data_IF_564496720268
#
_entry.id   IF_564496720268
#
_cell.length_a   1.000
_cell.length_b   1.000
_cell.length_c   1.000
_cell.angle_alpha   90.00
_cell.angle_beta   90.00
_cell.angle_gamma   90.00
#
_symmetry.space_group_name_H-M   'P 1'
#
loop_
_entity.id
_entity.type
_entity.pdbx_description
1 polymer ?
#
# COMPACT_ATOMS: atom_id res chain seq x y z
N UNK A 1 6.49 29.11 -18.55
CA UNK A 1 5.54 28.46 -18.04
C UNK A 1 4.79 28.37 -17.03
N UNK A 2 3.10 27.92 -17.41
CA UNK A 2 2.09 28.54 -16.18
C UNK A 2 2.29 27.17 -15.28
N UNK A 3 1.97 26.84 -14.13
CA UNK A 3 2.49 26.23 -13.16
C UNK A 3 0.31 26.25 -12.21
N UNK A 4 -0.17 24.72 -12.44
CA UNK A 4 -0.91 24.43 -11.45
C UNK A 4 -0.37 23.53 -10.35
N UNK A 5 -0.94 23.97 -8.82
CA UNK A 5 -0.27 22.84 -8.35
C UNK A 5 -1.53 21.55 -8.14
N UNK A 6 -1.54 20.76 -8.18
CA UNK A 6 -2.62 19.83 -7.58
C UNK A 6 -2.25 18.93 -6.21
N UNK A 7 -2.76 18.67 -5.68
CA UNK A 7 -3.38 18.17 -4.23
C UNK A 7 -4.04 16.70 -3.96
N UNK A 8 -3.66 15.84 -3.69
CA UNK A 8 -4.78 14.53 -3.88
C UNK A 8 -4.74 14.06 -2.47
N UNK A 9 -5.98 14.16 -1.98
CA UNK A 9 -5.61 13.83 -0.28
C UNK A 9 -7.13 12.24 -0.07
N UNK A 10 -6.39 11.47 0.63
CA UNK A 10 -6.55 9.69 0.72
C UNK A 10 -6.61 9.52 1.98
N UNK A 11 -7.72 8.67 2.53
CA UNK A 11 -7.41 8.23 4.29
C UNK A 11 -7.19 6.63 3.73
N UNK A 12 -5.61 6.52 4.05
CA UNK A 12 -5.47 5.44 4.46
C UNK A 12 -6.03 4.83 6.04
N UNK A 13 -6.47 3.62 5.28
CA UNK A 13 -7.29 3.02 6.75
C UNK A 13 -6.26 1.59 7.37
N UNK A 14 -6.89 1.22 8.37
CA UNK A 14 -6.08 0.45 9.14
C UNK A 14 -4.09 0.79 9.50
N UNK A 15 -3.84 2.46 9.28
CA UNK A 15 -2.55 2.67 9.61
C UNK A 15 -2.65 4.07 10.79
N UNK A 16 -1.82 3.96 11.81
CA UNK A 16 -1.71 4.82 12.14
C UNK A 16 -0.58 5.37 12.86
N UNK A 17 -0.15 6.73 13.38
CA UNK A 17 1.65 6.47 14.39
C UNK A 17 1.58 5.49 15.52
N UNK A 18 2.74 5.19 15.86
CA UNK A 18 3.14 4.50 17.08
C UNK A 18 4.88 4.65 17.09
N UNK A 19 5.18 5.13 18.23
CA UNK A 19 5.13 5.89 19.24
C UNK A 19 4.92 7.47 18.92
N UNK A 20 4.08 8.13 20.00
CA UNK A 20 4.18 9.73 19.87
C UNK A 20 4.22 10.31 18.42
N UNK A 21 2.88 10.66 18.07
CA UNK A 21 2.90 11.04 16.49
C UNK A 21 3.64 12.38 16.28
N UNK A 22 4.18 12.51 15.29
CA UNK A 22 5.00 13.30 14.58
C UNK A 22 3.96 14.31 14.09
N UNK A 23 3.43 15.45 14.35
CA UNK A 23 2.15 16.30 14.39
C UNK A 23 1.59 16.48 12.75
N UNK A 24 3.04 16.06 12.18
CA UNK A 24 2.82 16.13 10.26
C UNK A 24 3.99 15.69 10.02
N UNK A 25 3.58 14.38 9.63
CA UNK A 25 5.05 13.62 8.20
C UNK A 25 5.08 13.98 6.76
N UNK A 26 6.47 14.58 6.71
CA UNK A 26 6.66 14.87 5.15
C UNK A 26 7.77 14.42 4.59
N UNK A 27 7.23 14.00 3.13
CA UNK A 27 8.10 13.47 2.39
C UNK A 27 8.29 13.55 0.97
N UNK A 28 9.61 14.42 0.55
CA UNK A 28 9.91 14.75 -0.66
C UNK A 28 10.49 13.24 -1.29
N UNK A 29 9.25 13.23 -2.89
CA UNK A 29 9.32 11.91 -3.35
C UNK A 29 10.02 12.44 -4.78
N UNK A 30 11.15 12.66 -4.88
CA UNK A 30 12.15 12.90 -5.74
C UNK A 30 11.59 12.01 -7.85
N UNK A 31 11.06 13.00 -8.48
CA UNK A 31 10.31 12.60 -9.75
C UNK A 31 9.78 13.68 -10.72
N UNK A 32 9.41 13.62 -11.28
CA UNK A 32 8.37 14.73 -12.47
C UNK A 32 7.21 14.04 -12.71
N UNK A 33 6.47 15.36 -12.25
CA UNK A 33 7.00 15.89 -11.48
C UNK A 33 7.47 16.09 -10.06
N UNK A 34 8.05 16.58 -9.24
CA UNK A 34 8.61 16.30 -7.80
C UNK A 34 7.12 16.27 -7.05
N UNK A 35 7.14 15.71 -5.66
CA UNK A 35 5.83 15.31 -5.29
C UNK A 35 6.06 15.48 -3.37
N UNK A 36 5.12 15.91 -3.02
CA UNK A 36 5.24 16.18 -1.80
C UNK A 36 3.95 15.37 -1.22
N UNK A 37 4.70 14.54 0.04
CA UNK A 37 3.44 13.75 0.57
C UNK A 37 3.65 14.04 2.07
N UNK A 38 2.42 13.78 2.59
CA UNK A 38 2.20 14.34 3.82
C UNK A 38 1.49 13.27 4.51
N UNK A 39 1.24 12.66 5.47
CA UNK A 39 1.27 11.98 6.23
C UNK A 39 0.44 12.92 7.82
N UNK A 40 -0.80 13.04 8.22
CA UNK A 40 -1.16 13.19 9.47
C UNK A 40 -2.09 12.14 9.83
N UNK A 41 -2.13 12.48 11.59
CA UNK A 41 -2.82 11.40 12.05
C UNK A 41 -4.41 12.46 12.20
N UNK A 42 -5.69 11.26 11.72
CA UNK A 42 -6.74 11.77 11.54
C UNK A 42 -7.73 10.60 12.67
N UNK A 43 -8.49 11.35 13.88
CA UNK A 43 -9.37 10.78 14.71
C UNK A 43 -10.64 10.74 14.13
N UNK A 44 -11.43 9.47 14.06
CA UNK A 44 -13.03 9.89 13.92
C UNK A 44 -13.21 10.02 15.73
N UNK A 45 -14.73 10.57 15.29
CA UNK A 45 -15.75 10.88 16.92
C UNK A 45 -15.55 9.66 17.80
N UNK A 46 -16.14 8.50 17.14
CA UNK A 46 -16.23 7.33 17.45
C UNK A 46 -14.69 6.28 18.10
N UNK A 47 -13.45 7.24 17.95
CA UNK A 47 -12.39 6.55 18.47
C UNK A 47 -11.33 5.50 17.56
N UNK A 48 -12.04 5.88 16.22
CA UNK A 48 -11.26 5.15 15.01
C UNK A 48 -10.26 5.71 14.71
N UNK A 49 -8.61 5.38 14.30
CA UNK A 49 -7.76 6.20 14.14
C UNK A 49 -6.99 5.74 13.21
N UNK A 50 -6.84 7.20 12.02
CA UNK A 50 -6.34 6.42 10.73
C UNK A 50 -5.17 7.66 9.92
N UNK A 51 -4.56 7.14 9.04
CA UNK A 51 -3.76 8.43 8.62
C UNK A 51 -4.56 9.19 7.52
N UNK A 52 -4.74 10.73 7.38
CA UNK A 52 -4.92 11.35 6.18
C UNK A 52 -3.56 10.97 5.60
N UNK A 53 -3.45 10.78 4.50
CA UNK A 53 -2.30 10.79 3.20
C UNK A 53 -2.87 12.14 2.35
N UNK A 54 -1.62 12.69 1.54
CA UNK A 54 -1.96 13.81 0.99
C UNK A 54 -0.71 13.69 0.02
N UNK A 55 -0.71 14.09 -1.36
CA UNK A 55 0.59 13.92 -2.24
C UNK A 55 0.09 15.40 -3.25
N UNK A 56 0.88 15.93 -3.18
CA UNK A 56 0.91 17.35 -4.27
C UNK A 56 1.92 18.03 -5.33
N UNK A 57 1.90 17.91 -6.21
CA UNK A 57 2.92 17.99 -6.94
C UNK A 57 2.15 19.72 -7.86
N UNK A 58 3.57 20.57 -8.75
CA UNK A 58 3.07 20.95 -9.56
C UNK A 58 2.80 20.26 -11.13
N UNK A 59 2.37 21.10 -12.00
CA UNK A 59 2.34 20.46 -13.74
C UNK A 59 2.16 21.48 -14.29
N UNK A 60 3.44 21.72 -15.54
CA UNK A 60 3.46 22.94 -16.38
C UNK A 60 1.87 22.86 -17.35
N UNK A 61 1.20 23.68 -17.00
CA UNK A 61 -0.06 24.47 -18.26
C UNK A 61 -0.11 25.10 -19.01
N UNK A 62 -0.43 24.86 -20.00
CA UNK A 62 -0.78 26.17 -21.21
C UNK A 62 -1.72 27.30 -20.14
N UNK A 63 -1.55 28.48 -20.41
CA UNK A 63 -2.12 29.96 -20.37
C UNK A 63 -3.60 29.73 -20.04
N UNK A 64 -4.29 29.62 -21.27
CA UNK A 64 -6.08 28.98 -21.19
C UNK A 64 -6.17 27.94 -19.69
N UNK A 65 -5.52 26.83 -20.23
CA UNK A 65 -5.99 26.29 -18.69
C UNK A 65 -5.86 26.73 -17.33
N UNK A 66 -4.17 27.55 -17.07
CA UNK A 66 -4.42 27.81 -15.79
C UNK A 66 -5.44 29.40 -15.55
N UNK A 67 -6.03 30.07 -16.79
CA UNK A 67 -7.14 31.22 -16.48
C UNK A 67 -8.05 30.24 -16.53
N UNK A 68 -8.53 29.28 -16.83
CA UNK A 68 -9.64 28.50 -16.56
C UNK A 68 -9.95 28.13 -15.12
N UNK A 69 -8.88 27.40 -14.56
CA UNK A 69 -8.31 27.41 -12.58
C UNK A 69 -8.65 28.56 -12.53
N UNK A 70 -8.41 29.56 -12.68
CA UNK A 70 -8.33 31.22 -12.03
C UNK A 70 -9.44 30.88 -11.96
N UNK A 71 -10.24 31.01 -12.89
CA UNK A 71 -11.84 31.73 -12.92
C UNK A 71 -12.54 30.39 -12.30
N UNK A 72 -12.21 29.01 -12.45
CA UNK A 72 -12.71 28.69 -11.06
C UNK A 72 -13.05 28.78 -9.98
N UNK A 73 -11.38 28.99 -9.34
CA UNK A 73 -11.01 29.37 -8.17
C UNK A 73 -11.79 30.80 -7.49
N UNK A 74 -12.12 31.60 -8.32
CA UNK A 74 -12.85 32.91 -8.41
C UNK A 74 -14.49 32.63 -8.09
N UNK A 75 -14.60 31.91 -8.57
CA UNK A 75 -16.26 31.08 -8.63
C UNK A 75 -17.13 31.99 -10.08
N UNK A 76 -15.93 31.90 -11.02
CA UNK A 76 -16.60 32.48 -12.31
C UNK A 76 -16.52 30.96 -13.30
N UNK A 77 -17.79 31.21 -13.79
CA UNK A 77 -17.77 30.17 -14.53
C UNK A 77 -16.60 30.37 -16.59
N UNK A 78 -15.90 30.01 -16.80
CA UNK A 78 -15.31 30.10 -18.12
C UNK A 78 -15.90 29.70 -19.13
N UNK A 79 -16.60 30.61 -20.38
CA UNK A 79 -18.12 29.36 -21.43
C UNK A 79 -16.12 28.70 -22.40
N UNK A 80 -16.35 27.81 -22.52
CA UNK A 80 -15.59 26.75 -23.79
C UNK A 80 -16.84 26.51 -24.85
N UNK A 81 -16.02 26.09 -26.10
CA UNK A 81 -16.93 26.15 -27.19
C UNK A 81 -17.40 24.34 -27.07
N UNK A 82 -16.45 23.72 -26.20
CA UNK A 82 -16.39 22.16 -26.11
C UNK A 82 -17.54 21.87 -24.69
N UNK A 83 -17.70 22.99 -23.78
CA UNK A 83 -18.60 22.72 -22.39
C UNK A 83 -20.24 22.52 -22.92
N UNK A 84 -20.89 21.43 -22.63
CA UNK A 84 -22.53 21.43 -22.77
C UNK A 84 -23.27 22.25 -21.98
N UNK A 85 -22.57 22.89 -21.26
CA UNK A 85 -23.46 24.11 -19.65
C UNK A 85 -24.16 25.09 -20.62
N UNK A 86 -25.91 25.19 -19.99
CA UNK A 86 -26.27 26.44 -21.03
C UNK A 86 -26.12 27.63 -19.22
N UNK A 87 -26.27 28.47 -19.48
CA UNK A 87 -26.70 29.39 -18.28
C UNK A 87 -28.08 29.62 -18.31
N UNK A 88 -27.85 30.35 -17.18
CA UNK A 88 -28.53 30.04 -15.95
C UNK A 88 -28.64 28.47 -16.20
N UNK A 89 -27.29 28.05 -15.08
CA UNK A 89 -27.10 26.41 -15.14
C UNK A 89 -28.35 26.14 -13.57
N UNK A 90 -29.14 25.20 -13.56
CA UNK A 90 -30.23 25.06 -12.57
C UNK A 90 -30.06 23.48 -12.10
N UNK A 91 -30.33 23.11 -11.11
CA UNK A 91 -30.27 21.42 -10.78
C UNK A 91 -31.21 21.83 -9.63
N UNK A 92 -32.29 20.77 -9.77
CA UNK A 92 -33.31 20.61 -9.15
C UNK A 92 -34.27 22.19 -8.79
N UNK A 93 -34.44 22.87 -9.70
CA UNK A 93 -34.56 24.23 -9.66
C UNK A 93 -34.10 25.29 -8.54
N UNK A 94 -32.63 24.76 -8.34
CA UNK A 94 -32.26 26.06 -7.90
C UNK A 94 -31.02 26.31 -8.72
N UNK A 95 -30.46 27.50 -9.20
CA UNK A 95 -29.53 27.97 -9.69
C UNK A 95 -28.00 28.11 -8.94
N UNK A 96 -27.07 27.68 -9.83
CA UNK A 96 -25.61 26.86 -9.11
C UNK A 96 -25.02 27.90 -10.44
N UNK A 97 -24.86 27.96 -11.07
CA UNK A 97 -24.41 29.47 -12.05
C UNK A 97 -25.28 30.27 -13.03
N UNK A 98 -25.18 31.59 -12.46
CA UNK A 98 -26.09 32.74 -12.98
C UNK A 98 -25.96 32.60 -14.64
N UNK A 99 -26.39 33.95 -15.07
CA UNK A 99 -26.40 34.22 -16.10
C UNK A 99 -25.18 35.07 -16.77
N UNK A 100 -24.40 35.43 -15.86
CA UNK A 100 -23.13 36.39 -15.86
C UNK A 100 -22.29 35.30 -16.09
N UNK A 101 -22.49 34.15 -15.33
CA UNK A 101 -21.71 33.07 -15.05
C UNK A 101 -20.92 32.79 -13.22
N UNK A 102 -21.38 34.10 -12.87
CA UNK A 102 -21.03 33.75 -11.52
C UNK A 102 -21.73 32.27 -10.78
N UNK A 103 -20.75 31.79 -9.82
CA UNK A 103 -21.10 30.09 -9.37
C UNK A 103 -21.27 30.71 -8.02
N UNK A 104 -22.21 29.29 -7.78
CA UNK A 104 -23.01 29.75 -6.36
C UNK A 104 -21.63 28.89 -5.20
N UNK A 105 -21.55 29.60 -3.95
CA UNK A 105 -20.32 29.15 -3.10
C UNK A 105 -20.78 27.67 -2.75
N UNK A 106 -19.67 26.69 -2.53
CA UNK A 106 -19.49 25.54 -2.62
C UNK A 106 -19.52 24.68 -3.94
N UNK A 107 -20.39 25.29 -5.27
CA UNK A 107 -20.65 24.72 -6.19
C UNK A 107 -19.25 24.25 -6.94
N UNK A 108 -19.12 23.47 -7.26
CA UNK A 108 -18.15 22.89 -8.86
C UNK A 108 -18.73 22.30 -9.97
N UNK A 109 -17.83 22.80 -10.76
CA UNK A 109 -18.27 22.12 -12.34
C UNK A 109 -18.16 20.58 -12.19
N UNK A 110 -19.57 19.72 -12.80
CA UNK A 110 -18.83 18.39 -13.00
C UNK A 110 -17.82 18.01 -13.46
N UNK A 111 -17.35 17.09 -13.34
CA UNK A 111 -15.65 16.49 -14.01
C UNK A 111 -15.90 16.16 -15.37
N UNK A 112 -17.56 15.80 -16.04
CA UNK A 112 -18.04 15.33 -17.48
C UNK A 112 -18.17 16.65 -17.87
N UNK A 113 -18.48 17.29 -17.47
CA UNK A 113 -18.84 18.71 -18.13
C UNK A 113 -17.56 19.83 -17.85
N UNK A 114 -16.62 19.53 -17.73
CA UNK A 114 -15.17 20.32 -17.62
C UNK A 114 -14.79 20.19 -18.96
N UNK A 115 -13.70 21.18 -19.75
CA UNK A 115 -12.95 20.83 -21.31
C UNK A 115 -12.30 19.97 -20.93
N UNK A 116 -12.19 19.20 -22.67
CA UNK A 116 -11.82 18.00 -22.34
C UNK A 116 -10.16 17.95 -21.99
N UNK A 117 -9.35 19.35 -22.83
CA UNK A 117 -8.13 19.65 -21.85
C UNK A 117 -8.01 19.67 -20.40
N UNK A 118 -8.85 20.45 -19.42
CA UNK A 118 -8.41 20.13 -18.41
C UNK A 118 -9.12 18.59 -17.40
N UNK A 119 -10.50 18.11 -18.66
CA UNK A 119 -10.65 16.57 -17.69
C UNK A 119 -8.46 15.73 -18.31
N UNK A 120 -8.23 15.94 -19.34
CA UNK A 120 -6.87 15.51 -19.29
C UNK A 120 -5.54 15.77 -18.31
N UNK A 121 -5.96 17.29 -18.12
CA UNK A 121 -5.09 17.35 -17.16
C UNK A 121 -5.38 16.62 -15.82
N UNK A 122 -6.59 16.88 -15.45
CA UNK A 122 -6.29 15.92 -14.01
C UNK A 122 -6.59 15.00 -13.76
N UNK A 123 -6.56 14.42 -15.19
CA UNK A 123 -6.46 12.82 -15.63
C UNK A 123 -4.91 12.65 -14.98
N UNK A 124 -4.26 13.21 -15.98
CA UNK A 124 -2.60 13.25 -15.65
C UNK A 124 -2.30 13.39 -14.25
N UNK A 125 -2.62 14.17 -13.76
CA UNK A 125 -2.40 14.73 -12.65
C UNK A 125 -2.97 14.01 -11.03
N UNK A 126 -4.27 12.99 -11.45
CA UNK A 126 -4.77 12.10 -10.58
C UNK A 126 -3.66 10.79 -10.91
N UNK A 127 -3.46 10.51 -11.65
CA UNK A 127 -2.63 8.96 -11.91
C UNK A 127 -1.42 9.11 -11.28
N UNK A 128 -1.00 10.43 -11.93
CA UNK A 128 0.16 10.78 -11.16
C UNK A 128 0.98 10.34 -10.11
N UNK A 129 -0.38 11.32 -9.26
CA UNK A 129 -0.47 11.50 -7.60
C UNK A 129 -0.57 10.21 -7.14
N UNK A 130 -1.56 9.44 -7.51
CA UNK A 130 -2.21 7.98 -6.98
C UNK A 130 -1.37 6.89 -7.03
N UNK A 131 -0.38 6.99 -7.74
CA UNK A 131 0.55 6.02 -8.27
C UNK A 131 1.71 6.43 -7.47
N UNK A 132 2.27 7.28 -7.25
CA UNK A 132 2.99 8.38 -6.10
C UNK A 132 2.80 8.19 -4.49
N UNK A 133 1.69 8.30 -4.52
CA UNK A 133 1.07 7.99 -3.25
C UNK A 133 1.15 6.34 -2.87
N UNK A 134 0.52 5.44 -4.02
CA UNK A 134 0.27 4.49 -3.61
C UNK A 134 1.18 3.24 -3.01
N UNK A 135 2.70 3.84 -4.07
CA UNK A 135 4.21 3.14 -4.09
C UNK A 135 4.41 4.03 -2.94
N UNK A 136 4.21 4.77 -2.47
CA UNK A 136 4.93 5.42 -0.90
C UNK A 136 4.12 4.42 0.02
N UNK A 137 3.16 3.78 0.56
CA UNK A 137 2.26 3.77 1.50
C UNK A 137 2.44 2.20 0.86
N UNK A 138 2.79 1.50 -0.20
CA UNK A 138 3.52 -0.02 -0.09
C UNK A 138 4.48 -0.52 -0.01
N UNK A 139 5.66 0.65 0.30
CA UNK A 139 6.96 0.81 0.63
C UNK A 139 6.98 0.81 2.14
N UNK A 140 6.33 1.99 2.39
CA UNK A 140 6.00 1.99 4.23
C UNK A 140 5.92 0.36 4.74
N UNK A 141 4.82 0.14 4.36
CA UNK A 141 3.99 -0.94 4.95
C UNK A 141 4.78 -2.58 4.90
N UNK A 142 5.77 -2.46 3.73
CA UNK A 142 6.49 -3.39 3.42
C UNK A 142 7.90 -3.16 4.30
N UNK A 143 8.37 -2.39 4.32
CA UNK A 143 9.68 -1.69 5.01
C UNK A 143 9.11 -2.03 6.68
N UNK A 144 8.20 -1.51 7.38
CA UNK A 144 7.96 -1.66 8.51
C UNK A 144 7.17 -2.76 9.10
N UNK A 145 6.46 -4.28 8.10
CA UNK A 145 5.72 -4.90 8.36
C UNK A 145 4.55 -4.43 8.94
N UNK A 146 3.63 -3.20 8.56
CA UNK A 146 2.91 -2.97 9.31
C UNK A 146 1.97 -3.35 8.79
N UNK A 147 0.80 -3.89 9.40
CA UNK A 147 -0.34 -4.81 9.01
C UNK A 147 -1.07 -3.45 8.18
N UNK A 148 -2.06 -4.32 7.56
CA UNK A 148 -3.48 -2.99 6.89
C UNK A 148 -4.19 -3.59 5.78
N UNK A 149 -5.67 -3.33 5.22
CA UNK A 149 -6.25 -3.68 4.09
C UNK A 149 -5.24 -4.05 2.96
N UNK A 150 -5.91 -4.91 1.77
CA UNK A 150 -5.20 -4.89 0.49
C UNK A 150 -4.94 -3.54 -0.16
N UNK A 151 -6.41 -3.05 0.32
CA UNK A 151 -6.80 -1.61 0.10
C UNK A 151 -6.28 -0.53 0.42
N UNK A 152 -4.98 0.36 -0.01
CA UNK A 152 -4.76 1.12 0.25
C UNK A 152 -5.50 2.29 1.20
N UNK A 153 -6.52 2.55 0.19
CA UNK A 153 -7.15 3.69 0.66
C UNK A 153 -8.86 3.62 0.81
N UNK A 154 -9.47 4.24 1.56
CA UNK A 154 -11.16 3.91 2.47
C UNK A 154 -11.99 4.50 0.42
N UNK A 155 -11.52 5.90 0.35
CA UNK A 155 -12.15 6.03 -1.16
C UNK A 155 -11.22 6.32 -2.12
N UNK A 156 -11.72 6.37 -3.57
CA UNK A 156 -10.71 7.14 -4.17
C UNK A 156 -10.92 8.56 -3.70
N UNK A 157 -9.12 8.67 -3.65
CA UNK A 157 -8.72 9.99 -3.59
C UNK A 157 -9.26 10.91 -3.99
N UNK A 158 -9.43 11.92 -3.22
CA UNK A 158 -9.86 13.41 -4.09
C UNK A 158 -9.16 14.72 -4.53
N UNK A 159 -9.31 14.81 -5.67
CA UNK A 159 -8.26 15.81 -6.00
C UNK A 159 -8.64 16.94 -6.36
N UNK A 160 -7.54 18.20 -5.45
CA UNK A 160 -7.75 19.26 -5.59
C UNK A 160 -6.49 19.93 -6.51
N UNK A 161 -6.97 21.32 -6.97
CA UNK A 161 -6.05 22.37 -7.40
C UNK A 161 -5.86 23.49 -6.61
N UNK A 162 -4.86 24.44 -7.52
CA UNK A 162 -4.98 25.49 -6.63
C UNK A 162 -3.30 26.33 -7.69
N UNK A 163 -3.48 27.84 -7.68
CA UNK A 163 -2.37 28.74 -8.58
C UNK A 163 -1.34 29.33 -6.99
N UNK A 164 -0.71 28.08 -6.86
CA UNK A 164 0.57 27.83 -5.93
C UNK A 164 0.07 27.03 -4.98
N UNK A 165 0.67 27.71 -3.40
CA UNK A 165 0.78 26.16 -2.71
C UNK A 165 -0.48 26.18 -1.49
N UNK A 166 -0.89 27.36 -1.22
CA UNK A 166 -1.82 27.30 -0.36
C UNK A 166 -2.36 26.96 -0.15
N UNK A 167 -4.10 27.42 -1.35
CA UNK A 167 -5.10 27.74 -1.26
C UNK A 167 -5.71 26.39 -2.15
N UNK A 168 -6.18 25.37 -1.85
CA UNK A 168 -6.71 24.15 -2.10
C UNK A 168 -8.16 24.21 -2.23
N UNK A 169 -8.66 23.87 -3.80
CA UNK A 169 -10.20 24.19 -3.54
C UNK A 169 -10.70 22.35 -4.30
N UNK A 170 -11.46 21.97 -3.68
CA UNK A 170 -11.86 20.70 -3.76
C UNK A 170 -12.64 20.12 -5.21
N UNK A 171 -12.34 19.40 -5.72
CA UNK A 171 -12.41 18.62 -7.00
C UNK A 171 -12.81 17.75 -7.01
N UNK A 172 -14.44 16.80 -6.75
CA UNK A 172 -15.01 16.19 -6.62
C UNK A 172 -14.74 14.97 -6.01
N UNK A 173 -15.93 14.65 -5.48
CA UNK A 173 -15.97 13.10 -4.55
C UNK A 173 -16.13 11.89 -5.38
N UNK A 174 -15.61 11.17 -5.82
CA UNK A 174 -15.82 9.32 -6.21
C UNK A 174 -16.73 9.54 -5.35
N UNK A 175 -17.27 7.95 -5.83
CA UNK A 175 -18.37 6.99 -5.38
C UNK A 175 -18.30 6.41 -4.09
N UNK A 176 -18.59 6.23 -2.85
CA UNK A 176 -18.01 5.47 -1.76
C UNK A 176 -18.25 4.25 -1.83
N UNK A 177 -17.37 3.51 -1.40
CA UNK A 177 -17.49 2.38 -1.18
C UNK A 177 -17.09 2.00 0.16
N UNK A 178 -18.12 1.21 1.17
CA UNK A 178 -17.58 1.09 2.61
C UNK A 178 -17.18 -0.04 2.90
N UNK A 179 -15.78 0.22 3.54
CA UNK A 179 -14.60 -1.01 4.46
C UNK A 179 -14.70 -0.37 5.74
N UNK A 180 -15.06 -1.73 6.31
CA UNK A 180 -14.03 -2.33 7.93
C UNK A 180 -12.85 -2.71 7.95
N UNK A 181 -12.21 -2.23 8.68
CA UNK A 181 -10.85 -2.32 9.26
C UNK A 181 -10.30 -2.21 10.51
N UNK A 182 -9.79 -2.90 10.91
CA UNK A 182 -9.10 -3.10 12.67
C UNK A 182 -7.61 -2.89 12.45
N UNK A 183 -7.57 -1.50 13.66
CA UNK A 183 -6.05 -0.82 13.30
C UNK A 183 -5.27 -1.35 14.57
N UNK A 184 -4.62 -2.16 13.79
CA UNK A 184 -3.08 -2.70 14.78
C UNK A 184 -2.18 -2.19 13.90
N UNK A 185 -0.58 -1.93 14.82
CA UNK A 185 0.20 -1.69 14.54
C UNK A 185 0.53 0.03 13.81
N UNK A 186 0.78 1.15 14.69
CA UNK A 186 1.54 2.36 14.35
C UNK A 186 2.72 2.32 12.84
N UNK A 187 3.05 3.26 11.93
CA UNK A 187 4.02 3.39 11.47
C UNK A 187 4.92 4.08 12.47
N UNK A 188 5.95 3.79 12.08
CA UNK A 188 7.13 4.20 13.17
C UNK A 188 8.05 5.54 12.28
N UNK A 189 8.28 6.05 12.85
CA UNK A 189 8.91 7.05 11.80
C UNK A 189 10.08 8.05 12.85
N UNK A 190 11.21 7.93 12.21
CA UNK A 190 12.22 8.89 12.78
C UNK A 190 13.58 8.95 12.12
N UNK A 191 14.52 9.60 11.83
CA UNK A 191 15.37 9.82 11.07
C UNK A 191 16.31 8.33 10.37
N UNK A 192 16.48 7.37 11.08
CA UNK A 192 16.44 5.65 10.31
C UNK A 192 15.61 5.52 9.47
N UNK A 193 14.24 5.79 9.85
CA UNK A 193 13.00 5.28 8.64
C UNK A 193 12.87 6.42 7.27
N UNK A 194 13.02 7.02 8.00
CA UNK A 194 13.06 8.24 6.97
C UNK A 194 14.32 8.04 5.60
N UNK A 195 15.85 7.77 6.37
CA UNK A 195 16.88 7.43 5.50
C UNK A 195 16.56 6.01 4.59
N UNK A 196 16.10 5.26 5.00
CA UNK A 196 15.57 3.57 4.46
C UNK A 196 14.61 3.95 3.68
N UNK A 197 13.54 4.85 3.59
CA UNK A 197 12.44 5.16 2.88
C UNK A 197 13.18 5.81 1.75
N UNK A 198 13.89 6.91 1.83
CA UNK A 198 14.86 7.72 0.86
C UNK A 198 15.52 6.56 -0.23
N UNK A 199 16.36 5.73 0.59
CA UNK A 199 16.88 4.79 -0.19
C UNK A 199 16.42 3.85 -1.04
N UNK A 200 14.69 3.14 0.08
CA UNK A 200 14.21 2.66 -1.54
C UNK A 200 13.51 3.73 -2.32
N UNK A 201 13.29 4.64 -2.18
CA UNK A 201 12.15 5.58 -3.24
C UNK A 201 12.82 5.46 -4.09
N UNK A 202 14.11 5.63 -4.05
CA UNK A 202 15.57 6.34 -4.74
C UNK A 202 16.07 5.21 -5.77
N UNK A 203 15.81 3.72 -5.04
CA UNK A 203 15.86 2.50 -6.25
C UNK A 203 15.38 2.16 -7.05
N UNK A 204 15.65 2.13 -7.99
CA UNK A 204 14.79 1.93 -9.86
C UNK A 204 14.33 0.29 -9.32
N UNK A 205 12.56 0.60 -10.06
CA UNK A 205 11.99 -1.13 -9.63
C UNK A 205 12.00 -1.54 -8.50
N UNK A 206 12.30 -0.47 -7.47
CA UNK A 206 11.86 -1.25 -6.20
C UNK A 206 10.87 -0.55 -5.75
N UNK A 207 9.75 -1.38 -5.55
CA UNK A 207 8.05 -1.51 -5.50
C UNK A 207 8.23 -3.01 -3.98
N UNK A 208 6.90 -2.72 -3.77
CA UNK A 208 6.49 -4.33 -2.61
C UNK A 208 6.38 -4.97 -3.60
N UNK A 209 7.38 -6.10 -2.72
CA UNK A 209 7.10 -7.19 -3.51
C UNK A 209 5.36 -8.21 -3.57
N UNK A 210 5.25 -8.26 -4.82
CA UNK A 210 3.81 -9.16 -4.48
C UNK A 210 3.38 -10.62 -3.57
N UNK A 211 4.44 -11.05 -3.28
CA UNK A 211 4.59 -12.30 -2.39
C UNK A 211 4.09 -11.25 -0.98
N UNK A 212 4.33 -10.39 -0.10
CA UNK A 212 3.52 -9.41 0.56
C UNK A 212 2.71 -9.17 0.31
N UNK A 213 2.38 -8.19 -1.10
CA UNK A 213 0.68 -8.05 -0.89
C UNK A 213 -0.26 -9.27 -0.86
N UNK A 214 0.17 -10.55 -1.42
CA UNK A 214 -0.43 -11.69 -1.13
C UNK A 214 -0.35 -11.98 0.18
N UNK A 215 0.00 -11.55 0.88
CA UNK A 215 0.23 -12.21 2.46
C UNK A 215 -0.73 -11.37 2.71
N UNK A 216 -0.89 -10.23 2.25
CA UNK A 216 -1.92 -8.94 3.43
C UNK A 216 -2.78 -9.48 2.78
N UNK A 217 -3.17 -9.96 1.51
CA UNK A 217 -4.71 -10.35 0.59
C UNK A 217 -5.01 -11.64 1.87
N UNK A 218 -3.98 -12.49 2.11
CA UNK A 218 -4.36 -13.67 2.86
C UNK A 218 -4.59 -13.48 4.52
N UNK A 219 -3.74 -12.65 5.01
CA UNK A 219 -4.48 -11.81 6.32
C UNK A 219 -5.81 -11.55 6.31
N UNK A 220 -6.21 -10.59 5.46
CA UNK A 220 -7.58 -10.13 5.16
C UNK A 220 -8.49 -11.08 5.56
N UNK A 221 -8.37 -12.13 4.52
CA UNK A 221 -9.17 -13.55 4.56
C UNK A 221 -9.23 -14.36 5.64
N UNK A 222 -8.25 -14.27 6.87
CA UNK A 222 -8.26 -15.08 7.94
C UNK A 222 -8.99 -14.12 8.94
N UNK A 223 -8.79 -12.70 8.85
CA UNK A 223 -9.66 -11.70 9.86
C UNK A 223 -11.06 -12.01 9.30
N UNK A 224 -11.31 -12.11 7.90
CA UNK A 224 -12.46 -12.45 7.41
C UNK A 224 -13.39 -13.44 7.87
N UNK A 225 -12.71 -14.48 8.71
CA UNK A 225 -13.25 -15.64 8.47
C UNK A 225 -13.56 -16.80 7.35
N UNK A 226 -12.48 -16.71 6.76
CA UNK A 226 -12.26 -17.46 5.52
C UNK A 226 -10.86 -18.10 5.23
N UNK A 227 -10.64 -19.25 6.66
CA UNK A 227 -9.37 -19.63 6.36
C UNK A 227 -9.06 -20.48 5.39
N UNK A 228 -10.31 -21.40 4.52
CA UNK A 228 -9.51 -21.48 3.56
C UNK A 228 -8.99 -21.10 2.41
N UNK A 229 -9.79 -19.67 2.17
CA UNK A 229 -8.70 -18.78 0.72
C UNK A 229 -7.48 -18.48 1.78
N UNK A 230 -7.44 -18.13 2.52
CA UNK A 230 -6.37 -17.52 3.21
C UNK A 230 -5.31 -18.47 3.53
N UNK A 231 -5.69 -19.92 3.22
CA UNK A 231 -4.89 -20.91 3.50
C UNK A 231 -3.98 -20.97 1.53
N UNK A 232 -4.84 -20.97 0.27
CA UNK A 232 -4.67 -21.02 -0.69
C UNK A 232 -3.66 -19.84 -1.55
N UNK A 233 -4.11 -18.60 -0.26
CA UNK A 233 -3.25 -17.07 -0.93
C UNK A 233 -1.92 -16.95 0.20
N UNK A 234 -2.22 -17.69 0.99
CA UNK A 234 -0.60 -17.61 1.79
C UNK A 234 0.10 -18.33 1.22
N UNK A 235 -0.20 -19.92 0.52
CA UNK A 235 0.78 -20.82 0.27
C UNK A 235 1.06 -20.30 -1.47
N UNK A 236 0.09 -19.49 -1.90
CA UNK A 236 0.73 -18.55 -3.28
C UNK A 236 1.33 -17.58 -3.21
N UNK A 237 1.94 -16.81 -2.25
CA UNK A 237 2.61 -15.76 -1.52
C UNK A 237 3.53 -16.45 -1.26
N UNK A 238 4.16 -17.32 -0.99
CA UNK A 238 5.45 -17.95 -0.48
C UNK A 238 6.14 -18.19 -2.04
N UNK A 239 5.06 -18.97 -2.83
CA UNK A 239 5.55 -19.49 -4.18
C UNK A 239 5.93 -18.54 -4.56
N UNK A 240 5.06 -17.60 -4.83
CA UNK A 240 5.82 -16.64 -5.34
C UNK A 240 7.23 -15.64 -5.25
N UNK A 241 7.26 -15.42 -3.83
CA UNK A 241 8.68 -15.16 -3.03
C UNK A 241 9.45 -15.57 -3.38
N UNK A 242 9.48 -16.99 -2.99
CA UNK A 242 11.13 -18.01 -3.41
C UNK A 242 10.85 -17.87 -4.95
N UNK A 243 9.99 -17.99 -5.92
CA UNK A 243 10.54 -17.88 -7.53
C UNK A 243 11.22 -16.67 -7.64
N UNK A 244 10.25 -15.58 -7.54
CA UNK A 244 11.23 -14.07 -7.55
C UNK A 244 12.20 -14.15 -6.46
N UNK A 245 12.36 -14.57 -5.72
CA UNK A 245 14.19 -14.58 -5.27
C UNK A 245 15.31 -15.12 -6.30
N UNK A 246 14.65 -16.27 -6.08
CA UNK A 246 15.56 -16.92 -7.46
C UNK A 246 15.76 -16.71 -8.27
N UNK A 247 14.69 -16.34 -9.17
CA UNK A 247 14.99 -14.99 -10.42
C UNK A 247 16.05 -14.17 -10.19
N UNK A 248 15.67 -13.22 -9.90
CA UNK A 248 16.38 -12.59 -9.12
C UNK A 248 18.66 -12.87 -8.52
N UNK A 249 18.60 -13.67 -8.55
CA UNK A 249 19.84 -14.14 -8.11
C UNK A 249 20.27 -15.16 -9.10
N UNK A 250 19.30 -15.95 -10.35
CA UNK A 250 20.19 -16.65 -11.18
C UNK A 250 19.39 -16.06 -12.39
N UNK A 251 20.52 -15.51 -12.98
CA UNK A 251 20.42 -14.63 -14.09
C UNK A 251 20.35 -15.49 -15.34
N UNK A 252 21.07 -16.72 -15.31
CA UNK A 252 21.49 -17.18 -16.17
C UNK A 252 20.29 -18.36 -17.07
N UNK A 253 19.41 -18.95 -15.44
CA UNK A 253 18.11 -20.11 -16.15
C UNK A 253 16.41 -19.48 -15.20
N UNK A 254 16.94 -18.04 -14.57
CA UNK A 254 15.74 -17.23 -14.39
C UNK A 254 14.13 -17.97 -14.66
N UNK A 255 14.28 -17.82 -16.44
CA UNK A 255 13.06 -18.46 -17.14
C UNK A 255 13.12 -19.75 -17.51
N UNK A 256 13.65 -20.55 -16.74
CA UNK A 256 13.06 -21.86 -16.52
C UNK A 256 12.81 -22.01 -14.92
N UNK A 257 13.12 -21.24 -14.15
CA UNK A 257 12.14 -21.42 -12.98
C UNK A 257 10.50 -21.10 -13.05
N UNK A 258 10.61 -20.09 -14.10
CA UNK A 258 9.20 -19.21 -14.29
C UNK A 258 8.30 -20.16 -15.11
N UNK A 259 9.50 -21.01 -15.56
CA UNK A 259 7.93 -22.00 -16.98
C UNK A 259 8.17 -23.10 -16.62
N UNK A 260 9.10 -23.71 -15.64
CA UNK A 260 8.48 -25.30 -15.14
C UNK A 260 7.99 -25.27 -14.20
N UNK A 261 7.20 -26.60 -13.58
CA UNK A 261 6.68 -26.75 -12.64
C UNK A 261 7.59 -26.74 -11.51
N UNK A 262 7.54 -25.55 -10.53
CA UNK A 262 8.57 -25.77 -9.75
C UNK A 262 7.87 -26.70 -8.43
N UNK A 263 9.63 -27.49 -8.16
CA UNK A 263 9.62 -28.24 -6.62
C UNK A 263 8.89 -28.01 -5.70
N UNK A 264 8.15 -28.86 -4.78
CA UNK A 264 7.32 -28.10 -3.95
C UNK A 264 8.12 -27.04 -3.15
N UNK A 265 7.26 -26.31 -2.74
CA UNK A 265 8.38 -24.84 -2.39
C UNK A 265 8.82 -25.17 -0.84
N UNK A 266 8.73 -26.09 -0.08
CA UNK A 266 9.44 -26.31 1.23
C UNK A 266 10.70 -27.29 1.22
N UNK A 267 10.68 -27.66 -0.02
CA UNK A 267 11.95 -28.29 -0.63
C UNK A 267 13.30 -27.31 -1.27
N UNK A 268 12.77 -26.16 -2.00
CA UNK A 268 13.11 -24.91 -2.26
C UNK A 268 14.02 -24.61 -1.24
N UNK A 269 12.50 -24.08 -0.02
CA UNK A 269 13.07 -23.64 0.96
C UNK A 269 14.37 -24.16 1.65
N UNK A 270 14.34 -25.24 2.11
CA UNK A 270 15.09 -26.16 2.36
C UNK A 270 16.77 -26.26 2.39
N UNK A 271 16.43 -27.07 0.69
CA UNK A 271 17.86 -27.38 0.44
C UNK A 271 18.25 -26.10 -0.71
N UNK A 272 17.45 -25.31 -1.37
CA UNK A 272 18.03 -24.39 -2.31
C UNK A 272 18.52 -23.18 -2.01
N UNK A 273 17.52 -22.76 -0.86
CA UNK A 273 18.01 -21.21 -0.14
C UNK A 273 18.97 -21.46 0.20
N UNK A 274 19.64 -22.31 1.02
CA UNK A 274 20.48 -22.61 1.98
C UNK A 274 22.17 -22.12 1.03
N UNK A 275 21.81 -23.30 -0.02
CA UNK A 275 23.16 -23.46 -0.73
C UNK A 275 23.22 -22.14 -2.25
N UNK A 276 22.26 -21.40 -2.16
CA UNK A 276 22.31 -19.97 -2.84
C UNK A 276 22.60 -19.21 -2.21
N UNK A 277 22.71 -19.24 -0.90
CA UNK A 277 23.32 -17.83 0.01
C UNK A 277 24.17 -18.58 1.11
N UNK A 278 24.74 -19.62 1.09
CA UNK A 278 25.33 -19.77 2.52
C UNK A 278 27.04 -19.35 2.46
N UNK A 279 27.17 -18.70 1.74
CA UNK A 279 29.18 -18.31 1.61
C UNK A 279 28.72 -16.78 1.65
N UNK A 280 27.74 -16.23 1.10
CA UNK A 280 27.29 -15.04 1.61
C UNK A 280 27.03 -14.38 2.87
N UNK A 281 26.58 -15.41 3.59
CA UNK A 281 25.76 -15.88 5.13
C UNK A 281 26.31 -16.58 5.90
N UNK A 282 27.72 -16.19 6.12
CA UNK A 282 28.28 -17.76 6.79
C UNK A 282 27.91 -17.31 8.05
N UNK A 283 27.53 -16.63 8.83
CA UNK A 283 26.95 -16.19 10.38
C UNK A 283 25.67 -16.74 10.57
N UNK A 284 25.13 -16.98 9.51
CA UNK A 284 23.22 -17.77 9.82
C UNK A 284 23.06 -18.78 9.94
N UNK A 285 22.35 -19.11 10.84
CA UNK A 285 22.41 -20.64 11.66
C UNK A 285 21.38 -21.25 10.42
N UNK A 286 21.52 -22.05 9.50
CA UNK A 286 20.59 -22.58 8.34
C UNK A 286 19.76 -23.69 9.20
N UNK A 287 19.76 -24.17 10.59
CA UNK A 287 18.92 -25.01 10.43
C UNK A 287 17.38 -24.01 11.07
N UNK A 288 17.77 -22.99 11.38
CA UNK A 288 16.15 -22.20 11.32
C UNK A 288 15.24 -22.03 10.16
N UNK A 289 15.70 -22.30 9.16
CA UNK A 289 15.27 -22.23 7.65
C UNK A 289 14.73 -23.89 7.14
N UNK A 290 15.38 -24.94 8.24
CA UNK A 290 15.04 -26.75 7.88
C UNK A 290 13.34 -26.24 8.94
N UNK A 291 13.55 -25.76 9.91
CA UNK A 291 12.13 -25.88 10.72
C UNK A 291 11.17 -24.96 10.73
N UNK A 292 11.61 -23.74 10.00
CA UNK A 292 10.08 -23.09 8.68
C UNK A 292 10.01 -24.34 7.59
N UNK A 293 10.67 -24.83 6.94
CA UNK A 293 10.62 -25.36 6.08
C UNK A 293 9.89 -26.70 6.17
N UNK A 294 10.02 -27.73 7.28
CA UNK A 294 8.84 -28.29 7.54
C UNK A 294 7.57 -28.21 8.25
N UNK A 295 7.64 -27.00 8.88
CA UNK A 295 6.25 -26.42 9.11
C UNK A 295 5.39 -26.25 7.83
N UNK A 296 5.95 -25.88 6.76
CA UNK A 296 5.73 -24.89 5.53
C UNK A 296 5.20 -26.33 4.53
N UNK A 297 5.56 -27.56 5.05
CA UNK A 297 5.26 -28.72 4.17
C UNK A 297 3.73 -29.10 4.77
N UNK A 298 3.88 -28.99 5.72
CA UNK A 298 2.10 -29.50 6.38
C UNK A 298 1.47 -28.49 5.69
N UNK A 299 1.30 -27.00 5.71
CA UNK A 299 0.17 -26.57 5.13
C UNK A 299 0.45 -27.05 3.41
N UNK A 300 1.29 -27.03 2.74
CA UNK A 300 1.50 -26.99 1.06
C UNK A 300 0.56 -28.98 1.35
N UNK A 301 0.54 -29.47 2.18
CA UNK A 301 0.09 -30.77 2.02
C UNK A 301 -1.14 -30.89 2.53
N UNK A 302 -1.74 -30.24 3.32
CA UNK A 302 -3.30 -29.58 3.42
C UNK A 302 -3.89 -28.42 2.54
N UNK A 303 -2.88 -27.48 1.62
CA UNK A 303 -3.68 -26.86 0.57
C UNK A 303 -3.72 -27.89 -0.66
N UNK A 304 -3.02 -28.58 -0.73
CA UNK A 304 -2.81 -30.07 -2.17
C UNK A 304 -4.43 -30.41 -1.69
N UNK A 305 -4.62 -31.15 -0.44
CA UNK A 305 -5.95 -32.09 0.39
C UNK A 305 -7.28 -31.29 0.06
N UNK A 306 -7.15 -29.93 0.48
CA UNK A 306 -7.91 -29.18 0.13
C UNK A 306 -8.47 -29.54 -1.18
N UNK A 307 -7.77 -28.83 -1.96
CA UNK A 307 -8.11 -28.48 -3.81
C UNK A 307 -8.53 -29.85 -4.46
N UNK A 308 -7.69 -30.56 -3.80
CA UNK A 308 -8.16 -32.33 -4.62
C UNK A 308 -9.23 -32.75 -3.53
N UNK A 309 -9.89 -32.47 -3.08
CA UNK A 309 -10.72 -33.44 -2.04
C UNK A 309 -11.53 -32.45 -0.97
N UNK A 310 -11.88 -31.06 -2.03
CA UNK A 310 -12.78 -30.13 -0.86
C UNK A 310 -12.74 -30.14 0.48
N UNK A 311 -11.65 -31.18 1.25
CA UNK A 311 -11.60 -31.33 2.71
C UNK A 311 -10.61 -30.97 3.23
N UNK A 312 -10.13 -30.13 4.07
CA UNK A 312 -9.10 -30.04 4.80
C UNK A 312 -9.45 -29.20 6.43
N UNK A 313 -8.91 -30.27 7.40
CA UNK A 313 -9.54 -29.66 9.01
C UNK A 313 -8.32 -28.56 9.09
N UNK A 314 -9.01 -27.28 8.61
CA UNK A 314 -7.99 -25.82 8.85
C UNK A 314 -8.87 -24.47 9.35
N UNK A 315 -8.58 -24.24 10.37
CA UNK A 315 -9.79 -23.22 11.08
C UNK A 315 -9.16 -21.81 11.16
N UNK A 316 -9.20 -20.88 11.62
CA UNK A 316 -8.54 -19.42 11.79
C UNK A 316 -8.03 -19.33 12.67
N UNK A 317 -7.52 -20.13 13.80
CA UNK A 317 -6.05 -20.32 14.47
C UNK A 317 -4.85 -20.69 13.58
N UNK A 318 -5.14 -21.92 12.43
CA UNK A 318 -4.53 -22.07 11.76
C UNK A 318 -4.03 -21.77 10.94
N UNK A 319 -5.17 -20.79 9.97
CA UNK A 319 -4.98 -19.76 9.08
C UNK A 319 -3.71 -18.65 9.65
N UNK A 320 -3.85 -17.58 11.02
CA UNK A 320 -2.75 -16.84 11.34
C UNK A 320 -1.82 -17.34 11.55
N UNK A 321 -1.63 -18.79 11.84
CA UNK A 321 -0.12 -19.13 12.59
C UNK A 321 0.44 -19.39 11.33
N UNK A 322 -0.29 -19.65 9.93
CA UNK A 322 0.25 -19.72 9.05
C UNK A 322 0.65 -18.43 8.13
N UNK A 323 0.07 -17.36 8.39
CA UNK A 323 0.29 -16.01 7.27
C UNK A 323 1.53 -15.63 8.79
N UNK A 324 1.35 -15.69 9.94
CA UNK A 324 2.96 -15.59 11.08
C UNK A 324 4.34 -16.35 10.07
N UNK A 325 4.27 -17.91 9.95
CA UNK A 325 4.81 -18.23 9.08
C UNK A 325 5.26 -17.92 7.81
N UNK A 326 4.33 -17.86 6.87
CA UNK A 326 4.97 -16.86 5.49
C UNK A 326 5.64 -15.66 5.79
N UNK A 327 4.84 -14.91 6.45
CA UNK A 327 5.82 -13.56 7.06
C UNK A 327 6.99 -13.70 7.34
N UNK A 328 7.62 -14.24 8.33
CA UNK A 328 8.99 -15.16 8.17
C UNK A 328 9.85 -15.29 7.50
N UNK A 329 9.42 -15.98 6.52
CA UNK A 329 9.75 -16.56 5.11
C UNK A 329 10.25 -15.59 4.44
N UNK A 330 8.67 -14.52 3.90
CA UNK A 330 9.57 -13.88 3.36
C UNK A 330 10.09 -12.46 4.07
N UNK A 331 10.39 -12.03 5.11
CA UNK A 331 11.14 -11.21 5.29
C UNK A 331 12.78 -11.98 5.50
N UNK A 332 12.43 -13.25 6.06
CA UNK A 332 13.86 -13.79 5.62
C UNK A 332 14.44 -14.29 4.15
N UNK A 333 13.75 -13.77 3.15
CA UNK A 333 13.79 -13.94 1.99
C UNK A 333 14.47 -12.08 1.15
N UNK A 334 13.39 -11.01 1.78
CA UNK A 334 14.03 -9.82 1.91
C UNK A 334 15.63 -9.31 3.06
N UNK A 335 16.30 -9.99 3.20
CA UNK A 335 17.26 -10.11 4.16
C UNK A 335 18.28 -10.61 3.21
N UNK A 336 17.75 -11.96 2.47
CA UNK A 336 19.01 -12.68 2.54
C UNK A 336 18.89 -11.41 0.85
N UNK A 337 18.02 -10.68 0.15
CA UNK A 337 18.22 -9.93 -1.09
C UNK A 337 18.65 -8.47 -0.73
N UNK A 338 19.56 -8.48 0.41
CA UNK A 338 19.99 -7.26 0.95
C UNK A 338 19.71 -6.35 1.93
N UNK A 339 17.90 -6.31 2.07
CA UNK A 339 17.61 -5.56 2.91
C UNK A 339 17.61 -6.01 4.27
N UNK A 340 18.80 -5.16 4.73
CA UNK A 340 19.08 -5.56 6.65
C UNK A 340 18.34 -5.24 7.24
N UNK A 341 17.42 -4.43 7.24
CA UNK A 341 15.91 -4.03 8.40
C UNK A 341 15.09 -5.11 8.17
N UNK A 342 14.86 -5.93 7.08
CA UNK A 342 13.93 -7.25 7.35
C UNK A 342 14.03 -8.28 8.10
N UNK A 343 15.43 -7.92 8.99
CA UNK A 343 15.05 -8.94 10.27
C UNK A 343 14.87 -7.90 11.50
N UNK A 344 14.14 -7.12 11.64
CA UNK A 344 13.56 -6.55 12.48
C UNK A 344 12.11 -6.93 12.54
N UNK A 345 11.78 -7.31 11.26
CA UNK A 345 9.88 -7.81 11.06
C UNK A 345 9.93 -9.59 10.98
N UNK A 346 11.12 -10.40 11.56
CA UNK A 346 10.89 -11.71 11.72
C UNK A 346 10.70 -11.45 13.33
N UNK A 347 9.68 -13.13 13.37
CA UNK A 347 9.65 -13.60 14.90
C UNK A 347 10.88 -14.03 15.59
N UNK A 348 10.33 -13.09 16.62
CA UNK A 348 11.90 -13.15 18.11
C UNK A 348 12.53 -14.71 17.85
N UNK A 349 11.23 -15.26 17.71
CA UNK A 349 11.88 -16.85 17.90
C UNK A 349 12.43 -17.45 16.62
N UNK A 350 12.32 -17.06 15.45
CA UNK A 350 12.94 -17.63 14.32
C UNK A 350 14.60 -16.69 14.06
N UNK A 351 14.18 -15.25 14.66
CA UNK A 351 15.77 -14.86 14.69
C UNK A 351 16.73 -15.18 15.55
N UNK A 352 15.96 -16.09 16.86
CA UNK A 352 17.66 -16.83 17.60
C UNK A 352 17.79 -17.86 16.60
N UNK A 353 16.31 -18.48 16.27
CA UNK A 353 16.78 -19.69 15.43
C UNK A 353 18.09 -19.55 14.61
N UNK A 354 17.63 -18.27 13.70
CA UNK A 354 18.53 -18.08 12.58
C UNK A 354 20.22 -17.27 13.12
N UNK A 355 20.23 -16.98 14.89
CA UNK A 355 21.65 -16.45 15.31
C UNK A 355 21.17 -14.84 15.25
N UNK A 356 20.16 -14.07 14.34
CA UNK A 356 20.60 -13.15 14.84
C UNK A 356 20.37 -12.09 16.27
N UNK A 357 20.90 -11.08 16.29
CA UNK A 357 20.08 -10.36 17.28
C UNK A 357 19.01 -10.12 17.81
N UNK A 358 18.47 -10.17 18.73
CA UNK A 358 16.96 -9.55 18.91
C UNK A 358 17.34 -8.35 19.55
N UNK A 359 16.67 -7.45 19.22
CA UNK A 359 16.41 -5.89 20.10
C UNK A 359 16.15 -6.40 21.28
N UNK A 360 16.23 -6.30 22.65
CA UNK A 360 15.75 -6.66 23.70
C UNK A 360 14.31 -5.76 23.59
N UNK A 361 13.65 -5.67 23.39
CA UNK A 361 12.05 -4.41 23.80
C UNK A 361 11.27 -4.47 22.36
N UNK A 362 12.27 -4.63 21.33
CA UNK A 362 11.24 -4.46 19.55
C UNK A 362 10.51 -5.40 19.67
N UNK A 363 10.37 -6.77 20.93
CA UNK A 363 9.64 -7.86 20.29
C UNK A 363 8.02 -8.14 20.53
N UNK A 364 6.91 -6.95 19.98
CA UNK A 364 5.82 -7.43 19.89
C UNK A 364 5.25 -6.70 18.41
N UNK A 365 5.68 -8.13 17.60
CA UNK A 365 4.65 -7.40 16.22
C UNK A 365 3.21 -7.63 17.29
N UNK A 366 2.24 -6.52 16.79
CA UNK A 366 1.12 -6.08 17.27
C UNK A 366 0.53 -7.66 17.20
N UNK A 367 0.29 -7.85 17.45
CA UNK A 367 -0.12 -9.63 17.41
C UNK A 367 -1.51 -9.35 16.24
N UNK A 368 -1.71 -9.50 15.22
CA UNK A 368 -2.78 -9.62 14.46
C UNK A 368 -4.08 -9.89 15.11
N UNK A 369 -3.81 -11.01 16.21
CA UNK A 369 -4.59 -11.62 16.82
C UNK A 369 -4.99 -10.84 18.45
N UNK A 370 -4.86 -9.42 18.49
CA UNK A 370 -5.39 -8.27 19.33
C UNK A 370 -6.42 -7.61 19.42
N UNK A 371 -6.97 -7.61 17.86
CA UNK A 371 -8.21 -6.48 17.68
C UNK A 371 -9.26 -6.61 17.55
N UNK A 372 -9.78 -7.76 17.14
CA UNK A 372 -10.65 -8.48 16.64
C UNK A 372 -11.24 -8.75 17.71
N UNK A 373 -12.67 -8.58 18.27
CA UNK A 373 -13.45 -9.16 19.31
C UNK A 373 -14.29 -10.40 18.42
N UNK A 374 -13.51 -11.73 19.16
CA UNK A 374 -14.04 -12.58 18.96
C UNK A 374 -15.70 -13.07 18.51
N UNK A 375 -16.40 -13.20 17.30
CA UNK A 375 -17.68 -13.65 17.16
C UNK A 375 -18.16 -14.05 18.80
N UNK A 376 -19.25 -13.32 19.36
CA UNK A 376 -19.61 -13.97 20.38
C UNK A 376 -20.82 -15.26 19.75
N UNK A 377 -20.43 -16.31 20.73
CA UNK A 377 -20.88 -17.99 20.02
C UNK A 377 -21.83 -17.94 20.80
#
# INVERSE_FOLDING_TARGET
>A
MANVSFLLSAKALGMSFDPTPPTELQFEASGTPNCLIRLRQWDRDNGERGLEVQCSAAFEVSEWERDFIAAQLERRYLASATMPLKLPYRINGETHIEADGSMREGFGIPFEFLPPEIQALCGRAREHLTATLSRFIKLLRWEQASPGAHALFEYSPSLYWALGREDYHKHVKAPREDFETSALGGVKWGAEHEERMALLWRSEGVEEPLAHELLREACYLANGGSPRSALLIAVSAVETGLKNHISRHVKSSGWLVECAQSPPVYKILRDYIPDLHVESNPEMKWSGIRHLSKKLQTYVELRNQLIQYGKANFDNKDAFALVDLVSDILYVLDFLSGHVWAQSNVSSALARELGWSVAEGKGIRINVLSGYPLPND
#
